data_IF_095307028239
#
_entry.id   IF_095307028239
#
_cell.length_a   1.000
_cell.length_b   1.000
_cell.length_c   1.000
_cell.angle_alpha   90.00
_cell.angle_beta   90.00
_cell.angle_gamma   90.00
#
_symmetry.space_group_name_H-M   'P 1'
#
loop_
_entity.id
_entity.type
_entity.pdbx_description
1 polymer ?
#
# COMPACT_ATOMS: atom_id res chain seq x y z
N UNK A 1 2.24 -2.11 15.01
CA UNK A 1 1.29 -3.02 14.44
C UNK A 1 1.44 -3.70 13.27
N UNK A 2 1.83 -4.98 13.15
CA UNK A 2 1.88 -5.78 12.53
C UNK A 2 0.58 -6.19 11.73
N UNK A 3 0.06 -5.88 10.21
CA UNK A 3 -0.77 -6.74 9.70
C UNK A 3 -0.27 -6.81 8.28
N UNK A 4 -1.00 -8.20 7.80
CA UNK A 4 -0.43 -8.87 7.12
C UNK A 4 -2.07 -9.21 6.39
N UNK A 5 -2.25 -8.98 5.03
CA UNK A 5 -2.87 -9.47 4.02
C UNK A 5 -2.85 -10.42 2.91
N UNK A 6 -3.43 -10.88 2.90
CA UNK A 6 -3.53 -12.35 1.68
C UNK A 6 -4.77 -12.49 0.96
N UNK A 7 -4.60 -12.20 -0.39
CA UNK A 7 -6.20 -11.93 -0.97
C UNK A 7 -5.86 -13.78 -1.85
N UNK A 8 -6.81 -14.39 -2.08
CA UNK A 8 -6.85 -15.16 -3.46
C UNK A 8 -7.40 -14.36 -4.32
N UNK A 9 -7.44 -15.17 -5.71
CA UNK A 9 -7.81 -14.36 -6.94
C UNK A 9 -9.11 -13.83 -6.95
N UNK A 10 -10.03 -14.73 -6.51
CA UNK A 10 -11.52 -14.57 -6.21
C UNK A 10 -11.75 -13.69 -4.77
N UNK A 11 -11.02 -13.01 -4.35
CA UNK A 11 -10.90 -12.53 -3.41
C UNK A 11 -10.32 -10.54 -3.77
N UNK A 12 -9.99 -10.31 -4.75
CA UNK A 12 -9.91 -8.58 -5.07
C UNK A 12 -10.77 -8.05 -4.89
N UNK A 13 -12.39 -8.41 -4.97
CA UNK A 13 -13.58 -7.92 -4.37
C UNK A 13 -13.42 -6.68 -3.04
N UNK A 14 -12.48 -8.03 -1.91
CA UNK A 14 -12.13 -7.39 -0.63
C UNK A 14 -11.22 -6.03 -0.39
N UNK A 15 -10.68 -6.13 -1.48
CA UNK A 15 -9.55 -4.69 -1.48
C UNK A 15 -10.30 -3.80 -0.81
N UNK A 16 -11.57 -3.24 -1.15
CA UNK A 16 -11.88 -2.03 -1.15
C UNK A 16 -12.45 -1.72 0.93
N UNK A 17 -12.36 -3.07 1.13
CA UNK A 17 -13.01 -3.43 2.88
C UNK A 17 -11.51 -3.00 3.25
N UNK A 18 -11.10 -3.67 3.14
CA UNK A 18 -9.23 -3.10 3.15
C UNK A 18 -8.96 -1.89 3.50
N UNK A 19 -8.83 -1.38 2.42
CA UNK A 19 -8.67 -0.36 2.32
C UNK A 19 -9.68 0.94 2.95
N UNK A 20 -10.87 0.72 3.51
CA UNK A 20 -11.60 1.40 4.10
C UNK A 20 -11.14 1.32 5.44
N UNK A 21 -10.49 -0.16 6.02
CA UNK A 21 -10.36 -0.56 7.17
C UNK A 21 -8.69 0.42 7.51
N UNK A 22 -8.35 0.51 6.66
CA UNK A 22 -6.55 1.55 6.74
C UNK A 22 -6.92 2.23 7.01
N UNK A 23 -7.78 3.85 6.08
CA UNK A 23 -8.22 4.65 5.75
C UNK A 23 -8.63 5.01 7.36
N UNK A 24 -9.09 4.68 7.95
CA UNK A 24 -9.66 4.82 9.55
C UNK A 24 -8.26 4.90 11.04
N UNK A 25 -7.20 4.58 9.92
CA UNK A 25 -5.79 4.94 10.89
C UNK A 25 -4.82 5.81 10.69
N UNK A 26 -5.38 6.77 11.34
CA UNK A 26 -4.99 8.47 10.89
C UNK A 26 -3.40 8.57 11.51
N UNK A 27 -3.46 7.73 12.50
CA UNK A 27 -2.16 8.22 13.04
C UNK A 27 -1.04 6.90 12.97
N UNK A 28 -1.22 6.38 11.61
CA UNK A 28 -0.04 5.62 11.19
C UNK A 28 0.88 6.46 10.89
N UNK A 29 2.54 5.74 11.47
CA UNK A 29 3.75 6.20 10.72
C UNK A 29 4.65 5.07 9.84
N UNK A 30 4.58 4.09 9.93
CA UNK A 30 5.15 2.92 9.25
C UNK A 30 4.11 2.20 8.41
N UNK A 31 4.08 1.95 7.03
CA UNK A 31 3.08 0.68 6.97
C UNK A 31 4.12 0.08 5.62
N UNK A 32 4.00 -1.52 6.11
CA UNK A 32 5.01 -2.16 4.80
C UNK A 32 3.41 -2.89 4.38
N UNK A 33 4.05 -3.23 3.20
CA UNK A 33 3.50 -4.81 2.72
C UNK A 33 4.45 -5.31 2.13
N UNK A 34 4.57 -6.59 2.65
CA UNK A 34 5.72 -7.01 2.07
C UNK A 34 4.81 -8.22 1.69
N UNK A 35 5.60 -9.32 0.41
CA UNK A 35 5.20 -10.39 0.30
C UNK A 35 6.31 -11.83 1.02
N UNK A 36 5.35 -12.08 2.22
CA UNK A 36 6.46 -13.27 2.97
C UNK A 36 6.42 -14.63 2.80
N UNK A 37 5.98 -15.13 1.54
CA UNK A 37 5.61 -16.69 0.86
C UNK A 37 6.22 -16.48 -0.35
N UNK A 38 7.47 -17.30 -0.12
CA UNK A 38 7.67 -17.77 -1.95
C UNK A 38 7.08 -18.82 -2.40
N UNK A 39 6.17 -19.09 -2.77
CA UNK A 39 5.72 -20.14 -3.82
C UNK A 39 3.72 -20.29 -3.88
N UNK A 40 2.73 -19.03 -2.91
CA UNK A 40 1.95 -18.78 -3.27
C UNK A 40 1.47 -17.82 -4.11
N UNK A 41 0.87 -17.82 -5.16
CA UNK A 41 0.00 -16.73 -6.04
C UNK A 41 -1.13 -16.19 -5.33
N UNK A 42 -0.26 -15.50 -4.11
CA UNK A 42 -1.73 -14.17 -3.28
C UNK A 42 -0.85 -13.24 -3.92
N UNK A 43 -2.10 -12.51 -4.11
CA UNK A 43 -2.59 -11.25 -4.91
C UNK A 43 -2.24 -10.09 -3.32
N UNK A 44 -1.56 -9.21 -3.62
CA UNK A 44 -1.27 -8.01 -2.57
C UNK A 44 -2.50 -7.33 -2.69
N UNK A 45 -2.64 -6.00 -1.43
CA UNK A 45 -3.15 -4.96 -1.97
C UNK A 45 -2.72 -3.90 -3.07
N UNK A 46 -3.29 -3.61 -4.12
CA UNK A 46 -2.67 -2.92 -5.32
C UNK A 46 -2.76 -1.22 -4.87
N UNK A 47 -1.51 -0.98 -4.76
CA UNK A 47 -1.07 -0.10 -4.16
C UNK A 47 -1.15 1.21 -4.87
N UNK A 48 -1.36 0.90 -6.20
CA UNK A 48 -1.39 1.67 -7.30
C UNK A 48 -2.43 2.84 -7.08
N UNK A 49 -2.35 4.06 -7.81
CA UNK A 49 -2.96 5.52 -7.06
C UNK A 49 -4.63 5.22 -7.47
N UNK A 50 -5.35 4.96 -8.23
CA UNK A 50 -6.62 4.69 -8.56
C UNK A 50 -7.40 2.96 -7.56
N UNK A 51 -6.22 2.64 -7.62
CA UNK A 51 -6.81 1.35 -7.01
C UNK A 51 -7.07 1.64 -5.35
N UNK A 52 -6.21 2.27 -4.72
CA UNK A 52 -5.48 2.08 -3.45
C UNK A 52 -4.88 3.27 -2.48
N UNK A 53 -4.03 4.33 -3.07
CA UNK A 53 -3.46 5.20 -2.38
C UNK A 53 -4.40 6.52 -2.14
N UNK A 54 -5.34 6.91 -3.07
CA UNK A 54 -6.51 7.68 -3.09
C UNK A 54 -7.29 7.66 -1.55
N UNK A 55 -7.28 6.05 -1.67
CA UNK A 55 -7.98 6.11 -0.42
C UNK A 55 -7.59 6.32 0.83
N UNK A 56 -5.89 6.49 0.85
CA UNK A 56 -5.01 6.65 1.77
C UNK A 56 -4.61 7.33 2.03
N UNK A 57 -5.07 8.39 1.46
CA UNK A 57 -4.85 10.08 1.29
C UNK A 57 -4.96 11.11 2.47
N UNK A 58 -5.54 10.45 3.71
CA UNK A 58 -6.04 11.10 5.07
C UNK A 58 -4.83 10.47 5.81
N UNK A 59 -3.77 9.66 5.23
CA UNK A 59 -2.09 9.11 6.27
C UNK A 59 -1.36 10.41 6.26
N UNK A 60 -1.90 12.02 6.74
CA UNK A 60 -0.82 12.98 6.89
C UNK A 60 0.36 12.89 7.91
N UNK A 61 0.44 11.51 9.02
CA UNK A 61 1.52 11.07 9.98
C UNK A 61 2.44 9.81 9.26
N UNK A 62 2.19 9.22 7.91
CA UNK A 62 2.64 8.77 7.25
C UNK A 62 4.64 9.22 6.99
N UNK A 63 5.51 8.01 8.14
CA UNK A 63 6.63 8.60 7.17
C UNK A 63 7.58 7.78 6.62
N UNK A 64 6.96 6.62 6.78
CA UNK A 64 7.68 5.28 5.82
C UNK A 64 6.86 4.43 4.94
N UNK A 65 6.72 4.60 4.15
CA UNK A 65 5.90 3.63 3.03
C UNK A 65 7.09 2.06 2.73
N UNK A 66 6.81 1.29 2.86
CA UNK A 66 7.22 0.19 2.06
C UNK A 66 6.38 -1.01 1.21
N UNK A 67 6.56 -0.81 0.20
CA UNK A 67 5.72 -1.85 -0.66
C UNK A 67 6.64 -2.64 -1.36
N UNK A 68 6.63 -3.80 -1.61
CA UNK A 68 7.26 -4.89 -1.71
C UNK A 68 6.76 -6.19 -2.45
N UNK A 69 7.05 -6.84 -3.74
CA UNK A 69 6.47 -7.92 -4.43
C UNK A 69 6.40 -7.78 -5.74
N UNK A 70 6.89 -8.53 -6.96
CA UNK A 70 6.52 -8.88 -8.29
C UNK A 70 5.01 -7.95 -8.55
N UNK A 71 3.90 -8.39 -7.59
CA UNK A 71 2.79 -7.48 -8.26
C UNK A 71 2.55 -6.36 -7.64
N UNK A 72 3.40 -5.68 -7.14
CA UNK A 72 3.65 -4.50 -6.46
C UNK A 72 4.87 -3.34 -7.05
N UNK A 73 4.38 -3.36 -8.22
CA UNK A 73 5.27 -2.13 -8.32
C UNK A 73 4.57 -0.57 -8.71
N UNK A 74 5.17 0.10 -8.69
CA UNK A 74 4.41 1.69 -8.79
C UNK A 74 4.71 2.29 -9.67
N UNK A 75 4.07 2.67 -10.39
CA UNK A 75 4.42 3.83 -11.31
C UNK A 75 5.28 5.32 -10.97
N UNK A 76 5.21 6.10 -12.10
CA UNK A 76 6.67 7.58 -11.09
C UNK A 76 5.29 8.13 -10.99
N UNK A 77 3.76 8.15 -11.46
CA UNK A 77 2.74 8.79 -11.55
C UNK A 77 2.53 8.41 -9.64
N UNK A 78 2.25 7.37 -9.12
CA UNK A 78 2.00 6.82 -7.97
C UNK A 78 2.67 7.32 -6.44
N UNK A 79 4.29 7.24 -7.00
CA UNK A 79 5.20 7.93 -6.36
C UNK A 79 5.38 9.54 -6.19
N UNK A 80 5.14 10.22 -7.25
CA UNK A 80 4.65 11.53 -7.18
C UNK A 80 3.84 11.82 -6.21
N UNK A 81 2.55 11.36 -6.37
CA UNK A 81 1.40 11.58 -5.47
C UNK A 81 1.75 11.11 -4.11
N UNK A 82 2.31 10.19 -4.21
CA UNK A 82 2.48 9.91 -2.61
C UNK A 82 3.82 10.83 -1.76
N UNK A 83 4.83 11.64 -2.59
CA UNK A 83 5.62 12.56 -1.85
C UNK A 83 4.34 13.71 -1.76
N UNK A 84 3.68 14.27 -2.93
CA UNK A 84 2.93 15.75 -2.76
C UNK A 84 1.95 15.50 -1.69
N UNK A 85 1.05 14.39 -1.08
CA UNK A 85 -0.20 14.16 -0.53
C UNK A 85 0.04 13.98 0.96
N UNK A 86 2.05 13.21 1.34
CA UNK A 86 2.32 13.10 2.73
C UNK A 86 3.43 13.56 2.90
N UNK A 87 2.89 15.09 3.52
CA UNK A 87 3.69 16.06 4.16
C UNK A 87 5.08 15.38 4.78
N UNK A 88 4.20 14.39 5.93
CA UNK A 88 5.50 13.58 6.93
C UNK A 88 6.48 12.58 6.21
N UNK A 89 6.46 11.89 4.91
CA UNK A 89 6.90 11.24 4.58
C UNK A 89 8.09 11.33 4.00
N UNK A 90 9.23 10.40 4.89
CA UNK A 90 10.87 10.75 4.32
C UNK A 90 11.14 9.42 4.00
N UNK A 91 10.48 8.59 3.23
CA UNK A 91 10.90 7.08 2.44
C UNK A 91 9.83 6.37 1.86
N UNK A 92 9.94 6.56 0.68
CA UNK A 92 9.03 5.21 0.10
C UNK A 92 10.14 3.95 -0.54
N UNK A 93 9.97 3.12 0.12
CA UNK A 93 11.19 1.62 -0.30
C UNK A 93 9.53 0.42 -1.22
N UNK A 94 10.43 0.31 -2.20
CA UNK A 94 9.69 -0.80 -3.13
C UNK A 94 10.13 -0.95 -4.77
N UNK A 95 9.97 -1.36 -5.42
CA UNK A 95 9.99 -1.17 -7.30
C UNK A 95 9.55 -0.19 -7.91
N UNK A 96 10.30 0.29 -9.23
CA UNK A 96 9.51 1.25 -9.62
C UNK A 96 9.51 0.69 -10.84
N UNK A 97 8.75 0.42 -11.57
CA UNK A 97 7.86 0.00 -13.00
C UNK A 97 8.84 0.80 -14.13
#
# INVERSE_FOLDING_TARGET
>A
LEMSFRFEESEQDLQPLVFRRLSSLVLIEKFDISRHDIGAETRQLDMRLVSGLEQLSHWKNIKILSVWGSEQSMEEIDVRWVIENWPRLGAVHGELN
#
